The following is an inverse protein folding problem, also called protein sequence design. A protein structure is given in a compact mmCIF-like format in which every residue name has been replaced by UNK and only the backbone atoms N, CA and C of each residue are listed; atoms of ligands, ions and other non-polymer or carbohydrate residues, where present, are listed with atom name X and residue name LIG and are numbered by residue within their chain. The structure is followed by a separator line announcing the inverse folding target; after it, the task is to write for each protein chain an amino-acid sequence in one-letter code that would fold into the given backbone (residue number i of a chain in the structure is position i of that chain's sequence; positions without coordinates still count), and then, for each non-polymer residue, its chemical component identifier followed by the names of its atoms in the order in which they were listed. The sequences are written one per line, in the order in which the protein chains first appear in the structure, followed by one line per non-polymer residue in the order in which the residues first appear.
data_IF_504874257057
#
_entry.id   IF_504874257057
#
_cell.length_a   1.000
_cell.length_b   1.000
_cell.length_c   1.000
_cell.angle_alpha   90.00
_cell.angle_beta   90.00
_cell.angle_gamma   90.00
#
_symmetry.space_group_name_H-M   'P 1'
#
loop_
_entity.id
_entity.type
_entity.pdbx_description
1 polymer ?
#
# COMPACT_ATOMS: atom_id res chain seq x y z
N UNK A 1 -2.38 -13.17 -11.77
CA UNK A 1 -1.09 -12.31 -11.35
C UNK A 1 -1.67 -11.28 -10.60
N UNK A 2 -0.21 -11.11 -10.08
CA UNK A 2 -0.74 -9.99 -8.58
C UNK A 2 -0.89 -8.40 -9.58
N UNK A 3 -2.05 -7.67 -8.74
CA UNK A 3 -1.82 -6.24 -9.22
C UNK A 3 -1.05 -5.42 -8.64
N UNK A 4 0.00 -5.14 -9.33
CA UNK A 4 0.97 -4.23 -8.48
C UNK A 4 0.71 -2.75 -8.63
N UNK A 5 0.91 -1.75 -7.63
CA UNK A 5 0.68 -0.26 -7.73
C UNK A 5 1.80 0.37 -7.33
N UNK A 6 1.61 2.03 -7.84
CA UNK A 6 2.70 2.80 -6.84
C UNK A 6 2.45 2.59 -5.52
N UNK A 7 2.99 3.52 -4.81
CA UNK A 7 3.17 4.20 -3.17
C UNK A 7 1.45 4.51 -3.20
N UNK A 8 1.34 6.02 -4.14
CA UNK A 8 0.45 6.69 -4.39
C UNK A 8 -1.20 5.97 -5.06
N UNK A 9 -0.58 4.98 -6.11
CA UNK A 9 -1.93 4.54 -6.39
C UNK A 9 -2.58 3.54 -5.38
N UNK A 10 -1.92 3.06 -4.66
CA UNK A 10 -2.35 1.86 -3.90
C UNK A 10 -2.97 2.69 -2.86
N UNK A 11 -2.42 3.87 -2.08
CA UNK A 11 -3.28 4.34 -1.46
C UNK A 11 -4.37 5.42 -1.76
N UNK A 12 -4.63 5.90 -3.00
CA UNK A 12 -5.53 6.36 -3.78
C UNK A 12 -6.60 5.25 -3.63
N UNK A 13 -6.01 3.95 -4.06
CA UNK A 13 -7.47 2.66 -4.06
C UNK A 13 -8.27 2.22 -2.67
N UNK A 14 -6.93 2.16 -1.89
CA UNK A 14 -7.55 1.91 -0.48
C UNK A 14 -8.27 3.14 0.20
N UNK A 15 -8.67 4.56 0.03
CA UNK A 15 -8.69 5.35 -0.09
C UNK A 15 -10.47 5.55 -0.52
N UNK A 16 -10.60 4.89 -1.63
CA UNK A 16 -11.56 4.75 -3.18
C UNK A 16 -12.62 3.38 -2.08
N UNK A 17 -11.75 2.58 -1.78
CA UNK A 17 -13.11 1.36 -1.16
C UNK A 17 -13.12 1.74 0.08
N UNK A 18 -12.37 2.49 1.02
CA UNK A 18 -12.42 2.82 2.38
C UNK A 18 -12.40 4.47 2.82
N UNK A 19 -13.46 4.98 2.15
CA UNK A 19 -13.39 6.23 2.49
C UNK A 19 -13.22 7.19 4.21
N UNK A 20 -13.77 5.90 5.18
CA UNK A 20 -13.47 6.16 6.72
C UNK A 20 -12.11 6.27 6.95
N UNK A 21 -11.36 5.45 6.00
CA UNK A 21 -10.00 4.73 6.33
C UNK A 21 -9.05 6.35 7.45
N UNK A 22 -8.74 5.79 8.69
CA UNK A 22 -7.81 7.03 9.35
C UNK A 22 -6.63 7.48 8.98
N UNK A 23 -5.93 6.46 7.95
CA UNK A 23 -4.47 6.08 7.63
C UNK A 23 -4.38 7.51 6.37
N UNK A 24 -3.26 7.73 7.12
CA UNK A 24 -2.54 8.91 6.04
C UNK A 24 -1.65 8.39 5.05
N UNK A 25 -1.25 9.35 4.10
CA UNK A 25 -0.49 8.59 2.79
C UNK A 25 0.74 8.49 3.54
N UNK A 26 1.46 9.31 4.60
CA UNK A 26 2.73 9.55 5.58
C UNK A 26 2.50 8.35 5.82
N UNK A 27 1.64 8.24 6.69
CA UNK A 27 1.84 6.48 7.56
C UNK A 27 1.97 5.51 6.38
N UNK A 28 1.14 5.39 5.52
CA UNK A 28 1.12 3.95 4.33
C UNK A 28 2.42 3.80 3.86
N UNK A 29 3.25 5.19 3.58
CA UNK A 29 4.57 5.05 3.45
C UNK A 29 5.83 4.45 4.16
N UNK A 30 5.45 5.03 5.74
CA UNK A 30 6.47 4.94 6.48
C UNK A 30 6.00 2.78 6.76
N UNK A 31 4.95 2.45 6.61
CA UNK A 31 4.60 1.20 6.94
C UNK A 31 4.88 0.32 6.14
N UNK A 32 5.39 1.36 4.77
CA UNK A 32 5.76 0.29 3.42
C UNK A 32 7.60 0.47 3.45
N UNK A 33 8.08 1.47 4.12
CA UNK A 33 9.63 1.53 4.66
C UNK A 33 10.38 1.13 5.75
N UNK A 34 9.29 0.58 6.46
CA UNK A 34 9.91 -0.18 7.63
C UNK A 34 9.42 -1.91 7.45
N UNK A 35 9.14 -1.99 6.03
CA UNK A 35 8.82 -3.33 5.88
C UNK A 35 7.81 -4.21 6.36
N UNK A 36 6.93 -3.32 6.87
CA UNK A 36 5.70 -4.20 7.08
C UNK A 36 5.02 -4.35 5.76
N UNK A 37 4.68 -3.78 5.26
CA UNK A 37 4.12 -4.04 3.46
C UNK A 37 5.00 -4.45 2.86
N UNK A 38 4.96 -5.15 2.18
CA UNK A 38 6.30 -5.81 0.86
C UNK A 38 5.87 -5.02 -0.19
N UNK A 39 6.97 -4.79 -0.77
CA UNK A 39 6.94 -4.05 -1.60
C UNK A 39 8.14 -3.82 -2.58
N UNK A 40 8.66 -3.67 -4.01
CA UNK A 40 9.24 -3.78 -4.95
C UNK A 40 10.06 -2.91 -5.42
N UNK A 41 10.84 -2.43 -5.27
CA UNK A 41 11.34 -1.15 -5.93
C UNK A 41 12.69 -1.46 -7.06
N UNK A 42 11.60 -0.50 -8.31
CA UNK A 42 12.27 -1.26 -9.25
C UNK A 42 12.78 0.24 -9.82
N UNK A 43 13.71 0.75 -10.07
CA UNK A 43 14.42 2.33 -10.37
C UNK A 43 14.31 2.84 -9.49
N UNK A 44 13.67 3.74 -9.28
CA UNK A 44 13.00 4.90 -8.60
C UNK A 44 12.23 4.94 -7.79
N UNK A 45 11.13 3.94 -8.38
CA UNK A 45 9.61 3.26 -8.09
C UNK A 45 9.53 1.96 -7.14
N UNK A 46 8.86 2.51 -6.62
CA UNK A 46 8.16 1.38 -5.33
C UNK A 46 7.11 0.92 -5.76
N UNK A 47 6.92 -0.59 -5.95
CA UNK A 47 5.38 -0.98 -5.87
C UNK A 47 4.97 -1.93 -5.12
N UNK A 48 3.47 -1.91 -4.99
CA UNK A 48 3.12 -2.83 -4.08
C UNK A 48 2.15 -3.64 -4.75
N UNK A 49 1.43 -4.62 -3.64
CA UNK A 49 0.75 -5.37 -4.58
C UNK A 49 -0.55 -5.42 -3.47
N UNK A 50 -1.43 -5.26 -4.64
CA UNK A 50 -2.66 -4.84 -3.42
C UNK A 50 -3.23 -5.33 -2.98
N UNK A 51 -3.01 -7.51 -3.26
CA UNK A 51 -3.51 -8.14 -2.63
C UNK A 51 -2.69 -8.29 -1.20
N UNK A 52 -1.03 -8.19 -1.08
CA UNK A 52 -0.47 -7.94 0.06
C UNK A 52 -1.25 -6.85 1.05
N UNK A 53 -1.24 -5.79 0.29
CA UNK A 53 -1.73 -4.26 0.96
C UNK A 53 -3.19 -4.41 1.91
N UNK A 54 -3.75 -5.12 1.26
CA UNK A 54 -5.41 -5.67 1.72
C UNK A 54 -5.55 -6.69 3.13
N UNK A 55 -4.37 -7.49 2.59
CA UNK A 55 -4.22 -8.50 3.77
C UNK A 55 -3.90 -8.25 5.06
N UNK A 56 -3.04 -7.18 4.88
CA UNK A 56 -2.23 -6.48 6.38
C UNK A 56 -2.93 -5.60 6.94
N UNK A 57 -3.93 -5.12 6.28
CA UNK A 57 -5.03 -3.91 7.03
C UNK A 57 -6.49 -4.86 7.07
N UNK A 58 -6.45 -5.84 6.74
CA UNK A 58 -7.52 -6.97 6.79
C UNK A 58 -7.01 -7.95 8.25
N UNK A 59 -5.93 -8.01 8.64
CA UNK A 59 -5.17 -8.35 9.66
C UNK A 59 -5.42 -7.37 11.14
N UNK A 60 -5.99 -7.84 12.13
CA UNK A 60 -5.76 -7.44 13.63
C UNK A 60 -5.22 -7.77 14.52
#
# INVERSE_FOLDING_TARGET
MRKMRSIREAYQEIIENDPDSAITLSAFRRLINEGKIPCIKIGRKKLVSMEEVYEFFERK
#
